data_IF_859182786041
#
_entry.id   IF_859182786041
#
_cell.length_a   1.000
_cell.length_b   1.000
_cell.length_c   1.000
_cell.angle_alpha   90.00
_cell.angle_beta   90.00
_cell.angle_gamma   90.00
#
_symmetry.space_group_name_H-M   'P 1'
#
loop_
_entity.id
_entity.type
_entity.pdbx_description
1 polymer ?
#
# COMPACT_ATOMS: atom_id res chain seq x y z
N UNK A 1 4.46 -23.97 -33.28
CA UNK A 1 5.12 -22.34 -32.94
C UNK A 1 4.71 -21.22 -33.11
N UNK A 2 4.23 -20.80 -34.59
CA UNK A 2 4.02 -19.62 -34.75
C UNK A 2 2.52 -19.18 -34.44
N UNK A 3 1.26 -20.32 -33.82
CA UNK A 3 -0.07 -20.21 -33.36
C UNK A 3 0.13 -20.02 -32.24
N UNK A 4 1.45 -20.32 -31.24
CA UNK A 4 1.22 -20.32 -29.47
C UNK A 4 1.74 -19.01 -29.59
N UNK A 5 3.09 -18.41 -30.20
CA UNK A 5 3.02 -17.16 -30.34
C UNK A 5 2.28 -16.00 -30.48
N UNK A 6 1.54 -16.13 -31.53
CA UNK A 6 0.74 -15.22 -31.96
C UNK A 6 0.04 -15.36 -30.38
N UNK A 7 -0.67 -16.13 -30.19
CA UNK A 7 -1.78 -16.12 -28.81
C UNK A 7 -1.01 -15.75 -27.30
N UNK A 8 0.20 -15.94 -27.53
CA UNK A 8 0.74 -15.06 -26.37
C UNK A 8 0.24 -13.82 -25.99
N UNK A 9 1.40 -13.48 -27.74
CA UNK A 9 0.91 -11.59 -28.04
C UNK A 9 -0.61 -11.35 -27.61
N UNK A 10 -1.73 -11.68 -28.10
CA UNK A 10 -3.37 -11.62 -27.70
C UNK A 10 -3.19 -11.36 -26.13
N UNK A 11 -2.52 -12.16 -25.29
CA UNK A 11 -3.23 -11.95 -23.89
C UNK A 11 -2.54 -10.83 -23.66
N UNK A 12 -0.84 -10.54 -23.85
CA UNK A 12 -0.51 -9.62 -23.15
C UNK A 12 -1.05 -8.40 -24.33
N UNK A 13 -1.37 -7.97 -25.18
CA UNK A 13 -2.16 -7.29 -25.84
C UNK A 13 -3.43 -6.77 -25.55
N UNK A 14 -4.37 -7.92 -25.08
CA UNK A 14 -5.61 -7.68 -23.82
C UNK A 14 -5.23 -7.21 -22.56
N UNK A 15 -4.39 -7.99 -22.43
CA UNK A 15 -3.75 -7.12 -20.74
C UNK A 15 -3.19 -5.17 -20.86
N UNK A 16 -2.94 -5.49 -21.84
CA UNK A 16 -2.84 -3.63 -22.50
C UNK A 16 -4.12 -3.19 -22.44
N UNK A 17 -4.88 -3.52 -23.25
CA UNK A 17 -6.02 -2.91 -23.27
C UNK A 17 -6.81 -2.70 -22.19
N UNK A 18 -6.77 -3.77 -21.37
CA UNK A 18 -7.35 -3.62 -19.75
C UNK A 18 -6.44 -2.46 -19.17
N UNK A 19 -5.22 -2.22 -19.19
CA UNK A 19 -4.79 -1.33 -18.61
C UNK A 19 -5.33 0.41 -18.49
N UNK A 20 -5.28 0.38 -20.20
CA UNK A 20 -6.17 1.51 -20.50
C UNK A 20 -7.11 1.63 -20.56
N UNK A 21 -7.98 0.49 -20.59
CA UNK A 21 -9.57 0.92 -20.60
C UNK A 21 -9.71 1.53 -18.94
N UNK A 22 -9.21 0.73 -17.79
CA UNK A 22 -9.38 1.44 -16.50
C UNK A 22 -8.36 2.53 -16.60
N UNK A 23 -7.41 2.87 -16.90
CA UNK A 23 -7.12 4.45 -17.00
C UNK A 23 -8.22 5.18 -17.58
N UNK A 24 -8.03 4.85 -18.75
CA UNK A 24 -9.57 5.67 -19.52
C UNK A 24 -10.85 5.82 -18.73
N UNK A 25 -11.50 5.14 -17.82
CA UNK A 25 -12.58 5.02 -17.37
C UNK A 25 -12.53 6.19 -15.64
N UNK A 26 -11.38 5.67 -15.05
CA UNK A 26 -10.93 6.65 -14.02
C UNK A 26 -10.18 8.06 -14.29
N UNK A 27 -9.82 8.17 -15.61
CA UNK A 27 -8.89 9.34 -16.08
C UNK A 27 -9.16 10.69 -15.40
N UNK A 28 -8.47 11.77 -14.70
CA UNK A 28 -7.01 11.62 -15.06
C UNK A 28 -6.65 10.84 -13.39
N UNK A 29 -7.78 10.24 -12.80
CA UNK A 29 -7.45 9.35 -11.76
C UNK A 29 -7.71 10.35 -10.38
N UNK A 30 -8.20 9.22 -9.02
CA UNK A 30 -8.61 9.89 -8.09
C UNK A 30 -7.11 9.93 -7.07
N UNK A 31 -8.05 11.18 -6.48
CA UNK A 31 -6.40 11.64 -5.68
C UNK A 31 -6.91 12.00 -3.82
N UNK A 32 -6.91 11.57 -3.66
CA UNK A 32 -6.92 11.78 -1.63
C UNK A 32 -5.78 12.25 -1.03
N UNK A 33 -5.41 13.16 -0.01
CA UNK A 33 -4.85 13.96 0.81
C UNK A 33 -3.59 12.95 0.81
N UNK A 34 -3.37 12.14 1.01
CA UNK A 34 -1.96 11.39 0.64
C UNK A 34 -1.58 11.48 -0.59
N UNK A 35 -2.21 11.40 -1.37
CA UNK A 35 -1.95 11.53 -2.49
C UNK A 35 -1.43 12.74 -3.07
N UNK A 36 -1.77 13.92 -2.64
CA UNK A 36 -1.34 15.38 -2.75
C UNK A 36 -0.38 15.55 -2.15
N UNK A 37 0.00 14.84 -1.02
CA UNK A 37 1.03 15.16 0.00
C UNK A 37 2.55 14.67 -1.23
N UNK A 38 1.90 13.11 -1.63
CA UNK A 38 3.72 12.75 -2.49
C UNK A 38 3.37 13.48 -3.82
N UNK A 39 1.94 13.92 -4.13
CA UNK A 39 2.46 14.97 -5.54
C UNK A 39 3.04 15.87 -5.16
N UNK A 40 2.66 16.82 -4.08
CA UNK A 40 3.51 18.02 -3.76
C UNK A 40 4.99 17.76 -3.53
N UNK A 41 5.37 16.58 -2.75
CA UNK A 41 6.73 16.20 -2.72
C UNK A 41 7.37 15.86 -4.39
N UNK A 42 6.75 15.01 -5.23
CA UNK A 42 7.16 15.09 -6.34
C UNK A 42 7.66 16.14 -7.23
N UNK A 43 6.75 17.02 -7.20
CA UNK A 43 6.21 18.16 -7.95
C UNK A 43 7.93 19.60 -7.78
N UNK A 44 8.24 19.12 -6.43
CA UNK A 44 9.07 19.96 -5.09
C UNK A 44 10.15 19.58 -5.38
N UNK A 45 10.41 18.26 -5.67
CA UNK A 45 11.48 17.39 -5.13
C UNK A 45 12.14 17.41 -3.91
N UNK A 46 11.15 17.66 -2.94
CA UNK A 46 11.80 18.08 -1.81
C UNK A 46 10.80 16.50 -1.15
N UNK A 47 11.17 15.59 -0.01
CA UNK A 47 10.72 14.75 0.65
C UNK A 47 10.91 14.24 2.32
N UNK A 48 9.81 14.21 2.57
CA UNK A 48 9.23 13.90 3.81
C UNK A 48 9.73 12.60 4.62
N UNK A 49 9.73 12.20 5.95
CA UNK A 49 9.81 10.90 6.58
C UNK A 49 8.34 10.46 6.60
N UNK A 50 7.28 11.14 6.31
CA UNK A 50 5.81 10.85 6.71
C UNK A 50 5.65 9.67 5.82
N UNK A 51 5.69 9.35 4.41
CA UNK A 51 5.91 8.19 3.79
C UNK A 51 7.32 7.56 3.12
N UNK A 52 7.47 6.66 2.75
CA UNK A 52 8.51 6.54 2.03
C UNK A 52 8.33 6.92 0.74
N UNK A 53 9.75 7.17 -0.09
CA UNK A 53 10.06 8.71 -1.01
C UNK A 53 9.58 7.93 -2.28
N UNK A 54 9.52 6.48 -2.76
CA UNK A 54 9.94 6.39 -3.57
C UNK A 54 8.94 6.50 -4.67
N UNK A 55 7.63 6.58 -4.04
CA UNK A 55 6.31 6.97 -5.27
C UNK A 55 6.39 8.03 -5.30
N UNK A 56 6.90 9.42 -4.24
CA UNK A 56 6.99 10.34 -5.04
C UNK A 56 8.22 10.72 -5.98
N UNK A 57 9.28 10.06 -5.50
CA UNK A 57 10.16 10.12 -6.26
C UNK A 57 10.13 9.81 -8.09
N UNK A 58 9.68 8.51 -8.60
CA UNK A 58 8.79 8.18 -9.51
C UNK A 58 8.23 8.34 -9.92
N UNK A 59 7.01 9.18 -9.14
CA UNK A 59 6.39 10.48 -9.27
C UNK A 59 6.72 11.28 -10.35
N UNK A 60 7.61 12.14 -9.95
CA UNK A 60 8.19 13.23 -10.58
C UNK A 60 9.12 12.81 -11.42
N UNK A 61 9.79 11.83 -12.05
CA UNK A 61 10.05 11.41 -13.15
C UNK A 61 8.96 11.40 -14.96
N UNK A 62 7.53 10.79 -13.94
CA UNK A 62 6.56 10.64 -14.24
C UNK A 62 5.70 11.90 -15.14
N UNK A 63 5.97 12.88 -13.95
CA UNK A 63 4.97 14.14 -14.01
C UNK A 63 6.23 15.02 -15.10
N UNK A 64 7.03 14.82 -15.20
CA UNK A 64 8.23 15.59 -16.38
C UNK A 64 7.96 14.78 -17.41
N UNK A 65 7.53 14.19 -17.62
CA UNK A 65 6.76 13.52 -18.69
C UNK A 65 5.50 13.78 -19.70
N UNK A 66 4.38 13.29 -18.27
CA UNK A 66 3.17 13.23 -18.64
C UNK A 66 2.52 14.60 -16.93
N UNK A 67 2.84 15.80 -17.08
CA UNK A 67 2.20 16.78 -16.16
C UNK A 67 0.78 16.21 -15.06
N UNK A 68 1.29 15.71 -13.96
CA UNK A 68 -0.56 15.63 -13.54
C UNK A 68 -0.38 14.09 -12.52
N UNK A 69 -1.66 13.70 -12.53
CA UNK A 69 -1.83 12.20 -11.97
C UNK A 69 -2.05 11.09 -12.91
N UNK A 70 -2.60 11.26 -13.92
CA UNK A 70 -2.62 10.69 -14.67
C UNK A 70 -1.40 9.47 -15.11
N UNK A 71 -0.31 10.18 -15.27
CA UNK A 71 0.89 8.99 -15.57
C UNK A 71 1.14 8.01 -14.39
N UNK A 72 0.99 8.53 -13.21
CA UNK A 72 0.56 7.71 -12.55
C UNK A 72 -0.13 6.64 -12.79
N UNK A 73 -1.16 7.21 -12.33
CA UNK A 73 -2.82 6.25 -12.92
C UNK A 73 -2.17 5.05 -13.92
N UNK A 74 -1.75 5.72 -15.28
CA UNK A 74 -1.05 4.45 -15.98
C UNK A 74 -0.43 3.97 -15.77
N UNK A 75 0.35 3.95 -14.95
CA UNK A 75 2.06 3.42 -14.64
C UNK A 75 1.33 1.69 -13.54
N UNK A 76 0.25 2.60 -12.91
CA UNK A 76 0.24 1.66 -11.35
C UNK A 76 -1.02 0.90 -11.98
N UNK A 77 -1.69 0.55 -13.51
CA UNK A 77 -1.98 0.08 -13.97
C UNK A 77 -1.89 -0.99 -14.84
N UNK A 78 -0.78 -0.48 -15.59
CA UNK A 78 0.43 -1.02 -16.66
C UNK A 78 1.10 -1.97 -15.95
N UNK A 79 1.45 -2.21 -14.92
CA UNK A 79 2.07 -3.17 -13.64
C UNK A 79 1.17 -4.29 -13.28
N UNK A 80 -0.30 -3.37 -13.04
CA UNK A 80 -1.05 -4.93 -12.45
C UNK A 80 -1.17 -5.80 -13.55
N UNK A 81 -1.60 -5.20 -15.20
CA UNK A 81 -2.61 -5.98 -15.71
C UNK A 81 -1.12 -6.72 -16.55
N UNK A 82 0.03 -6.17 -16.34
CA UNK A 82 0.82 -6.84 -17.25
C UNK A 82 1.79 -7.86 -16.28
N UNK A 83 1.31 -7.72 -15.00
CA UNK A 83 1.48 -8.95 -13.89
C UNK A 83 0.98 -10.05 -13.78
N UNK A 84 -0.73 -9.47 -14.12
CA UNK A 84 -1.47 -10.99 -14.34
C UNK A 84 -1.32 -11.76 -15.51
N UNK A 85 -1.02 -10.93 -16.83
CA UNK A 85 -0.78 -11.66 -18.15
C UNK A 85 0.45 -12.48 -17.65
N UNK A 86 1.67 -12.11 -17.06
CA UNK A 86 2.52 -13.10 -16.69
C UNK A 86 2.58 -14.36 -15.72
N UNK A 87 0.99 -14.10 -14.94
CA UNK A 87 0.97 -15.20 -14.38
C UNK A 87 -0.07 -16.09 -15.08
N UNK A 88 -1.10 -15.72 -15.78
CA UNK A 88 -1.75 -16.35 -16.72
C UNK A 88 -1.44 -17.40 -17.80
N UNK A 89 -0.24 -16.83 -18.29
CA UNK A 89 0.71 -17.15 -19.05
C UNK A 89 1.60 -18.56 -18.56
N UNK A 90 1.70 -18.32 -17.65
CA UNK A 90 2.73 -19.28 -16.79
C UNK A 90 2.14 -20.44 -16.46
N UNK A 91 0.71 -20.37 -16.41
CA UNK A 91 -0.17 -21.26 -15.22
C UNK A 91 -0.78 -21.93 -16.38
N UNK A 92 -1.64 -21.45 -17.34
CA UNK A 92 -2.52 -21.81 -18.36
C UNK A 92 -2.33 -22.05 -19.56
N UNK A 93 -2.12 -23.42 -20.41
CA UNK A 93 -2.48 -23.98 -21.69
C UNK A 93 -3.47 -23.47 -22.50
N UNK A 94 -4.57 -23.08 -21.28
CA UNK A 94 -5.86 -22.56 -22.10
C UNK A 94 -5.82 -21.31 -22.41
N UNK A 95 -6.27 -20.13 -23.63
CA UNK A 95 -5.57 -19.64 -23.70
C UNK A 95 -7.36 -18.74 -23.33
N UNK A 96 -8.43 -19.10 -23.94
CA UNK A 96 -9.26 -18.30 -23.58
C UNK A 96 -10.29 -18.33 -22.66
N UNK A 97 -9.52 -19.46 -21.16
CA UNK A 97 -9.62 -19.48 -20.10
C UNK A 97 -8.62 -18.24 -19.04
N UNK A 98 -7.36 -17.99 -19.93
CA UNK A 98 -6.50 -17.20 -19.76
C UNK A 98 -6.94 -15.73 -19.63
N UNK A 99 -7.60 -15.73 -20.86
CA UNK A 99 -8.21 -14.12 -21.18
C UNK A 99 -9.43 -13.58 -19.88
N UNK A 100 -10.54 -14.94 -20.29
CA UNK A 100 -11.78 -15.09 -19.16
C UNK A 100 -10.99 -14.22 -18.19
N UNK A 101 -10.25 -15.32 -17.86
CA UNK A 101 -9.70 -15.17 -15.65
C UNK A 101 -9.04 -13.89 -15.66
N UNK A 102 -7.87 -13.35 -17.07
CA UNK A 102 -7.32 -11.68 -16.84
C UNK A 102 -8.36 -10.31 -16.67
N UNK A 103 -9.56 -10.88 -17.61
CA UNK A 103 -10.83 -9.34 -17.49
C UNK A 103 -11.78 -10.24 -16.32
N UNK A 104 -12.16 -11.05 -15.89
CA UNK A 104 -12.78 -11.25 -14.72
C UNK A 104 -11.45 -10.70 -13.55
N UNK A 105 -10.72 -11.08 -13.21
CA UNK A 105 -10.23 -10.18 -11.93
C UNK A 105 -9.77 -9.40 -12.42
N UNK A 106 -9.13 -8.78 -13.36
CA UNK A 106 -8.98 -7.45 -13.86
C UNK A 106 -10.15 -5.87 -13.38
N UNK A 107 -11.24 -6.76 -13.60
CA UNK A 107 -12.49 -5.68 -13.82
C UNK A 107 -13.31 -6.17 -12.58
N UNK A 108 -12.75 -7.28 -11.74
CA UNK A 108 -12.94 -8.04 -10.33
C UNK A 108 -13.41 -6.62 -9.15
N UNK A 109 -14.74 -6.04 -8.61
CA UNK A 109 -15.26 -4.94 -8.41
C UNK A 109 -14.03 -4.32 -7.11
N UNK A 110 -13.41 -4.90 -6.12
CA UNK A 110 -12.39 -4.27 -5.48
C UNK A 110 -11.67 -3.88 -6.27
N UNK A 111 -11.26 -4.68 -7.01
CA UNK A 111 -9.78 -4.51 -7.79
C UNK A 111 -9.91 -3.08 -8.53
N UNK A 112 -10.59 -3.05 -9.75
CA UNK A 112 -11.04 -1.70 -10.30
C UNK A 112 -11.15 -0.98 -9.00
N UNK A 113 -11.92 -1.03 -8.21
CA UNK A 113 -11.83 0.26 -7.20
C UNK A 113 -10.98 0.54 -7.00
N UNK A 114 -10.32 0.04 -6.35
CA UNK A 114 -8.34 0.54 -6.22
C UNK A 114 -7.94 0.78 -7.21
N UNK A 115 -7.61 0.38 -8.31
CA UNK A 115 -6.78 0.53 -9.93
C UNK A 115 -7.50 2.03 -10.10
N UNK A 116 -8.17 2.64 -9.80
CA UNK A 116 -8.97 3.94 -10.06
C UNK A 116 -7.98 5.12 -8.93
N UNK A 117 -7.19 5.00 -8.50
CA UNK A 117 -6.86 5.46 -7.20
C UNK A 117 -5.12 5.70 -7.31
N UNK A 118 -4.63 7.20 -7.29
CA UNK A 118 -3.26 6.99 -6.88
C UNK A 118 -3.00 7.13 -5.58
N UNK A 119 -3.12 5.94 -5.11
CA UNK A 119 -2.52 5.27 -3.46
C UNK A 119 -1.14 4.77 -3.97
N UNK A 120 -0.31 4.98 -2.44
CA UNK A 120 0.51 3.86 -2.57
C UNK A 120 0.38 2.00 -2.09
N UNK A 121 -0.80 2.48 -1.57
CA UNK A 121 -1.10 0.69 -1.17
C UNK A 121 -1.55 0.42 -2.55
N UNK A 122 -1.88 0.96 -3.69
CA UNK A 122 -2.37 0.51 -4.85
C UNK A 122 -0.82 0.17 -5.71
N UNK A 123 -0.15 1.06 -5.59
CA UNK A 123 1.32 1.04 -6.14
C UNK A 123 1.87 -0.18 -5.87
N UNK A 124 1.95 -0.26 -4.42
CA UNK A 124 2.60 -1.51 -3.72
C UNK A 124 1.69 -2.96 -4.22
N UNK A 125 0.35 -2.80 -4.65
CA UNK A 125 -0.46 -4.27 -5.30
C UNK A 125 0.02 -4.61 -6.39
N UNK A 126 0.05 -3.37 -7.24
CA UNK A 126 0.36 -3.96 -8.39
C UNK A 126 1.83 -4.27 -8.44
N UNK A 127 2.89 -3.80 -7.86
CA UNK A 127 4.14 -4.33 -7.78
C UNK A 127 4.23 -5.47 -7.57
N UNK A 128 3.43 -5.83 -6.50
CA UNK A 128 3.43 -7.59 -5.59
C UNK A 128 2.63 -8.04 -7.19
N UNK A 129 2.07 -7.94 -7.73
CA UNK A 129 0.96 -8.88 -8.59
C UNK A 129 1.65 -8.79 -10.04
N UNK A 130 2.91 -7.82 -10.04
CA UNK A 130 3.78 -7.53 -11.28
C UNK A 130 5.40 -9.01 -10.94
N UNK A 131 5.20 -8.84 -9.86
CA UNK A 131 6.76 -9.67 -9.21
C UNK A 131 6.32 -11.29 -9.29
N UNK A 132 4.73 -11.32 -8.39
CA UNK A 132 4.49 -12.92 -8.69
C UNK A 132 4.37 -13.65 -10.08
N UNK A 133 4.40 -11.96 -11.09
CA UNK A 133 4.28 -12.83 -11.97
C UNK A 133 5.31 -12.95 -13.24
N UNK A 134 6.43 -11.80 -12.91
CA UNK A 134 7.56 -12.12 -13.72
C UNK A 134 8.44 -13.28 -12.66
N UNK A 135 7.83 -14.05 -11.33
CA UNK A 135 8.90 -14.98 -10.72
C UNK A 135 8.14 -16.71 -11.68
N UNK A 136 6.75 -16.10 -11.79
CA UNK A 136 5.75 -17.44 -12.51
C UNK A 136 6.41 -17.50 -14.08
N UNK A 137 6.23 -16.50 -14.59
CA UNK A 137 7.37 -16.77 -15.78
C UNK A 137 8.79 -17.36 -15.89
N UNK A 138 9.39 -16.57 -15.10
CA UNK A 138 11.09 -17.23 -15.18
C UNK A 138 11.15 -18.28 -14.50
N UNK A 139 9.95 -18.91 -13.38
CA UNK A 139 9.86 -20.48 -13.13
C UNK A 139 9.83 -21.35 -14.58
N UNK A 140 8.87 -20.98 -15.65
CA UNK A 140 8.70 -21.68 -16.60
C UNK A 140 9.58 -21.50 -17.89
N UNK A 141 10.48 -20.35 -17.89
CA UNK A 141 11.92 -20.32 -18.95
C UNK A 141 13.30 -20.79 -18.86
N UNK A 142 13.03 -21.66 -19.79
CA UNK A 142 14.52 -22.35 -19.54
C UNK A 142 16.08 -21.72 -20.51
N UNK A 143 15.35 -20.62 -20.72
CA UNK A 143 16.73 -20.05 -21.82
C UNK A 143 17.39 -18.95 -20.47
N UNK A 144 18.32 -19.33 -20.14
CA UNK A 144 19.37 -18.79 -18.83
C UNK A 144 19.42 -17.00 -18.64
N UNK A 145 19.63 -16.89 -20.27
CA UNK A 145 19.52 -15.07 -20.69
C UNK A 145 17.79 -14.26 -20.03
N UNK A 146 17.07 -14.51 -21.10
CA UNK A 146 15.65 -14.29 -20.41
C UNK A 146 15.25 -14.94 -19.08
N UNK A 147 15.46 -15.98 -18.39
CA UNK A 147 15.30 -16.10 -16.70
C UNK A 147 16.21 -14.54 -16.08
N UNK A 148 17.43 -14.75 -16.51
CA UNK A 148 18.14 -13.58 -16.02
C UNK A 148 17.76 -12.07 -15.85
N UNK A 149 17.43 -11.84 -16.57
CA UNK A 149 15.98 -10.68 -16.90
C UNK A 149 15.22 -10.62 -16.36
N UNK A 150 14.13 -11.24 -16.18
CA UNK A 150 13.01 -11.64 -15.32
C UNK A 150 12.82 -11.29 -14.23
N UNK A 151 14.45 -12.00 -13.41
CA UNK A 151 14.87 -12.21 -12.34
C UNK A 151 15.40 -10.49 -12.10
N UNK A 152 16.26 -10.14 -12.68
CA UNK A 152 16.83 -8.58 -12.51
C UNK A 152 15.52 -7.83 -12.70
N UNK A 153 15.04 -7.85 -13.41
CA UNK A 153 13.35 -6.80 -13.34
C UNK A 153 12.70 -7.39 -12.17
N UNK A 154 12.34 -8.34 -11.37
CA UNK A 154 11.61 -8.44 -10.50
C UNK A 154 12.64 -7.68 -9.27
N UNK A 155 13.97 -8.38 -9.30
CA UNK A 155 14.48 -7.29 -8.12
C UNK A 155 13.99 -5.67 -8.00
N UNK A 156 14.21 -5.08 -8.61
CA UNK A 156 13.76 -3.99 -8.99
C UNK A 156 12.26 -3.48 -8.79
N UNK A 157 11.35 -4.37 -8.90
CA UNK A 157 9.91 -4.32 -8.81
C UNK A 157 9.85 -4.49 -7.16
N UNK A 158 10.39 -5.48 -6.61
CA UNK A 158 10.53 -5.49 -5.21
C UNK A 158 11.39 -4.35 -4.40
N UNK A 159 12.58 -3.70 -4.99
CA UNK A 159 12.68 -2.94 -4.49
C UNK A 159 11.81 -1.38 -4.67
N UNK A 160 11.19 -0.99 -5.77
CA UNK A 160 9.99 -0.44 -5.58
C UNK A 160 9.07 -0.75 -4.77
N UNK A 161 8.50 -1.42 -4.51
CA UNK A 161 7.17 -1.90 -3.65
C UNK A 161 7.37 -1.76 -1.79
N UNK A 162 8.77 -2.12 -1.69
CA UNK A 162 9.43 -1.70 -0.30
C UNK A 162 9.59 -0.34 -0.22
N UNK A 163 10.22 0.35 -1.15
CA UNK A 163 10.25 1.94 -1.47
C UNK A 163 8.68 2.42 -1.43
N UNK A 164 7.70 2.53 -1.75
CA UNK A 164 6.40 2.48 -1.55
C UNK A 164 5.90 2.19 -0.19
N UNK A 165 5.91 1.72 0.36
CA UNK A 165 5.48 1.20 1.56
C UNK A 165 6.16 0.28 2.66
N UNK A 166 6.59 0.83 4.42
CA UNK A 166 7.49 0.22 4.97
C UNK A 166 6.58 -1.23 5.14
N UNK A 167 5.36 -1.35 5.13
CA UNK A 167 4.72 -2.95 5.50
C UNK A 167 4.87 -4.28 4.36
N UNK A 168 5.06 -3.76 2.90
CA UNK A 168 4.99 -4.08 1.69
C UNK A 168 6.25 -5.53 2.25
N UNK A 169 7.06 -5.00 3.60
CA UNK A 169 8.07 -5.97 3.74
C UNK A 169 7.95 -7.53 4.01
N UNK A 170 6.83 -7.98 4.54
CA UNK A 170 6.10 -8.81 4.90
C UNK A 170 5.64 -10.03 3.50
N UNK A 171 5.45 -8.71 2.28
CA UNK A 171 5.14 -9.35 1.06
C UNK A 171 6.18 -10.05 0.42
N UNK A 172 7.08 -9.16 0.33
CA UNK A 172 8.41 -9.10 -0.14
C UNK A 172 9.41 -10.40 0.41
N UNK A 173 9.33 -10.73 1.47
CA UNK A 173 10.21 -11.63 2.04
C UNK A 173 9.67 -12.64 1.56
N UNK A 174 8.89 -13.66 1.44
CA UNK A 174 8.41 -14.81 0.84
C UNK A 174 8.68 -14.92 -0.94
N UNK A 175 8.74 -13.81 -1.54
CA UNK A 175 8.68 -13.50 -2.97
C UNK A 175 10.77 -13.62 -2.93
N UNK A 176 10.93 -13.06 -2.08
CA UNK A 176 12.78 -13.09 -2.35
C UNK A 176 13.54 -15.05 -2.24
N UNK A 177 12.87 -15.17 -1.34
CA UNK A 177 12.81 -16.96 -1.30
C UNK A 177 12.36 -17.86 -2.61
N UNK A 178 11.20 -17.11 -2.98
CA UNK A 178 10.82 -17.96 -4.44
C UNK A 178 11.81 -17.28 -5.23
N UNK A 179 12.46 -16.45 -5.89
CA UNK A 179 13.46 -16.04 -6.66
C UNK A 179 14.75 -16.41 -6.28
N UNK A 180 15.23 -16.89 -5.17
CA UNK A 180 16.13 -17.85 -4.77
C UNK A 180 16.06 -19.20 -5.07
N UNK A 181 15.00 -19.97 -4.98
CA UNK A 181 14.39 -20.97 -5.15
C UNK A 181 14.81 -21.24 -6.99
N UNK A 182 14.24 -20.33 -7.78
CA UNK A 182 14.30 -20.16 -9.19
C UNK A 182 15.50 -19.94 -9.71
N UNK A 183 16.52 -19.24 -9.36
CA UNK A 183 17.93 -18.70 -9.34
C UNK A 183 18.97 -20.16 -9.48
N UNK A 184 18.36 -20.94 -8.23
CA UNK A 184 19.21 -22.27 -7.42
C UNK A 184 18.32 -23.26 -8.70
N UNK A 185 17.53 -23.70 -9.45
CA UNK A 185 16.44 -25.00 -10.00
C UNK A 185 17.71 -26.04 -9.57
N UNK A 186 18.71 -26.11 -9.09
CA UNK A 186 18.97 -27.71 -9.12
C UNK A 186 18.15 -27.99 -8.22
N UNK A 187 18.13 -29.44 -8.31
CA UNK A 187 17.84 -30.32 -6.85
C UNK A 187 18.85 -30.62 -6.31
N UNK A 188 20.38 -30.99 -6.77
CA UNK A 188 21.37 -31.03 -5.66
C UNK A 188 21.52 -29.84 -4.55
N UNK A 189 21.10 -28.86 -4.88
CA UNK A 189 21.44 -27.61 -4.00
C UNK A 189 20.64 -27.80 -2.76
N UNK A 190 21.22 -27.74 -1.35
CA UNK A 190 21.12 -27.43 -0.14
C UNK A 190 20.14 -26.55 -0.01
N UNK A 191 18.87 -27.24 0.25
CA UNK A 191 18.14 -25.86 1.09
C UNK A 191 18.68 -24.71 1.89
N UNK A 192 19.79 -25.34 2.92
CA UNK A 192 20.57 -24.05 3.22
C UNK A 192 20.97 -22.98 2.33
N UNK A 193 20.97 -23.14 1.04
CA UNK A 193 21.88 -22.42 0.22
C UNK A 193 21.00 -21.60 -0.32
N UNK A 194 19.61 -22.37 -0.69
CA UNK A 194 18.33 -21.31 -0.87
C UNK A 194 17.97 -20.29 -0.20
N UNK A 195 17.74 -20.29 1.15
CA UNK A 195 17.60 -19.86 2.26
C UNK A 195 18.89 -18.93 2.30
N UNK A 196 20.13 -19.04 2.60
CA UNK A 196 21.14 -17.92 2.53
C UNK A 196 20.99 -16.87 1.58
N UNK A 197 20.50 -17.64 0.47
CA UNK A 197 20.85 -17.10 -0.99
C UNK A 197 19.24 -15.33 -0.79
N UNK A 198 17.96 -16.01 -0.59
CA UNK A 198 17.03 -15.38 -0.42
C UNK A 198 16.77 -14.46 0.94
N UNK A 199 18.10 -14.74 2.06
CA UNK A 199 18.25 -13.87 2.75
C UNK A 199 18.86 -12.80 2.43
N UNK A 200 19.66 -12.94 1.98
CA UNK A 200 20.69 -12.00 0.83
C UNK A 200 20.19 -10.76 0.33
N UNK A 201 19.31 -11.70 -1.10
CA UNK A 201 18.49 -10.76 -1.32
C UNK A 201 17.67 -10.03 -0.81
N UNK A 202 16.70 -10.19 0.40
CA UNK A 202 15.94 -9.75 0.83
C UNK A 202 16.75 -8.56 1.70
N UNK A 203 17.94 -8.95 2.23
CA UNK A 203 18.12 -8.00 3.11
C UNK A 203 19.09 -7.00 2.01
N UNK A 204 19.32 -7.13 1.25
CA UNK A 204 19.66 -6.24 -0.17
C UNK A 204 18.45 -5.37 -0.40
N UNK A 205 17.21 -5.93 -0.33
CA UNK A 205 16.33 -4.85 -1.28
C UNK A 205 15.89 -3.87 0.13
N UNK A 206 16.44 -4.15 1.88
CA UNK A 206 15.93 -3.91 2.64
C UNK A 206 16.96 -2.70 2.89
N UNK A 207 18.27 -2.89 2.70
CA UNK A 207 19.68 -2.02 2.42
C UNK A 207 19.25 -0.94 1.63
N UNK A 208 18.97 -1.34 0.42
CA UNK A 208 19.19 -0.09 -1.06
C UNK A 208 17.71 1.15 -0.35
N UNK A 209 16.87 0.15 0.59
CA UNK A 209 15.73 1.11 0.60
C UNK A 209 15.70 2.03 2.09
N UNK A 210 16.74 1.33 2.37
CA UNK A 210 17.12 2.10 3.69
C UNK A 210 18.04 3.79 3.37
N UNK A 211 19.17 3.20 2.64
CA UNK A 211 20.13 3.68 1.86
C UNK A 211 19.14 4.99 1.12
N UNK A 212 18.39 4.91 0.38
CA UNK A 212 17.49 5.22 -0.69
C UNK A 212 16.89 6.43 0.24
N UNK A 213 16.38 5.78 1.60
CA UNK A 213 15.23 6.42 1.90
C UNK A 213 15.55 7.97 2.86
N UNK A 214 16.90 6.94 3.34
CA UNK A 214 18.12 8.45 4.31
C UNK A 214 18.82 9.16 3.27
N UNK A 215 18.41 8.72 1.61
CA UNK A 215 19.32 9.87 1.17
C UNK A 215 18.36 10.70 0.62
N UNK A 216 17.26 10.42 0.11
CA UNK A 216 15.78 11.24 -0.58
C UNK A 216 15.23 11.88 0.49
N UNK A 217 14.97 11.54 1.75
CA UNK A 217 14.47 12.62 3.14
C UNK A 217 15.53 13.86 3.33
N UNK A 218 14.87 14.77 2.93
CA UNK A 218 15.12 16.24 3.45
C UNK A 218 15.12 16.31 5.07
N UNK A 219 13.80 16.21 5.49
CA UNK A 219 13.74 16.45 6.79
C UNK A 219 12.79 15.41 7.73
N UNK A 220 13.59 14.80 8.66
CA UNK A 220 13.02 13.59 9.17
C UNK A 220 12.24 14.34 10.37
N UNK A 221 10.62 14.06 10.57
CA UNK A 221 9.15 14.66 11.10
C UNK A 221 9.25 13.49 12.19
N UNK A 222 9.18 12.20 12.01
CA UNK A 222 8.98 11.21 13.01
C UNK A 222 7.65 11.37 13.20
N UNK A 223 6.55 11.74 12.51
CA UNK A 223 5.17 12.04 12.87
C UNK A 223 4.17 10.25 12.61
N UNK A 224 4.38 9.85 12.11
CA UNK A 224 4.22 8.45 11.83
C UNK A 224 3.80 7.54 12.84
N UNK A 225 4.97 7.76 13.66
CA UNK A 225 5.39 6.84 14.60
C UNK A 225 4.35 7.48 16.05
N UNK A 226 4.25 8.35 16.31
CA UNK A 226 3.37 8.85 17.21
C UNK A 226 2.34 8.79 16.86
N UNK A 227 1.91 8.88 16.27
CA UNK A 227 0.41 8.38 15.52
C UNK A 227 -0.36 7.11 16.50
N UNK A 228 0.26 5.97 15.99
CA UNK A 228 0.07 4.81 17.13
C UNK A 228 0.13 4.67 18.14
N UNK A 229 0.97 5.30 18.65
CA UNK A 229 1.48 5.27 20.18
C UNK A 229 0.64 6.16 20.79
N UNK A 230 0.25 7.02 20.51
CA UNK A 230 -0.79 8.09 21.28
C UNK A 230 -1.82 7.63 20.78
N UNK A 231 -2.51 6.52 19.85
CA UNK A 231 -3.57 5.98 19.84
C UNK A 231 -4.10 5.02 21.17
N UNK A 232 -2.99 4.31 21.04
CA UNK A 232 -3.24 3.20 22.18
C UNK A 232 -2.63 3.24 23.40
N UNK A 233 -2.40 4.75 23.77
CA UNK A 233 -2.51 5.61 25.12
C UNK A 233 -3.52 6.14 25.46
N UNK A 234 -4.03 7.12 24.21
CA UNK A 234 -5.33 7.76 24.86
C UNK A 234 -6.44 6.70 24.63
N UNK A 235 -6.19 5.24 24.30
CA UNK A 235 -7.10 4.22 24.69
C UNK A 235 -7.39 3.29 25.69
N UNK A 236 -5.72 3.22 26.51
CA UNK A 236 -5.81 3.06 27.93
C UNK A 236 -6.26 4.09 28.71
N UNK A 237 -5.89 5.15 28.29
CA UNK A 237 -6.90 5.97 28.99
C UNK A 237 -8.02 6.31 29.26
N UNK A 238 -8.87 5.86 28.07
CA UNK A 238 -10.09 6.06 27.86
C UNK A 238 -11.20 5.08 28.50
N UNK A 239 -10.08 3.77 28.53
CA UNK A 239 -10.66 2.76 29.12
C UNK A 239 -10.24 2.06 31.07
N UNK A 240 -9.27 3.41 31.26
CA UNK A 240 -8.65 3.36 32.56
C UNK A 240 -9.12 4.49 33.68
N UNK A 241 -9.21 5.67 32.82
CA UNK A 241 -8.84 7.22 33.86
C UNK A 241 -7.72 7.17 33.86
N UNK A 242 -6.43 5.91 33.45
CA UNK A 242 -5.12 6.28 33.59
C UNK A 242 -4.39 7.48 33.17
N UNK A 243 -3.52 8.46 33.36
CA UNK A 243 -3.64 9.24 32.61
C UNK A 243 -1.92 9.00 31.72
N UNK A 244 -1.89 7.93 30.78
CA UNK A 244 -0.95 7.14 30.26
C UNK A 244 -0.07 8.04 29.13
N UNK A 245 -0.73 9.04 28.44
CA UNK A 245 -0.15 10.24 27.78
C UNK A 245 0.70 10.75 28.41
N UNK A 246 1.89 10.66 27.95
CA UNK A 246 2.80 12.36 28.75
C UNK A 246 2.58 14.00 28.33
N UNK A 247 2.35 14.66 29.70
CA UNK A 247 1.92 16.02 29.61
C UNK A 247 1.88 16.65 28.62
N UNK A 248 3.28 16.10 27.96
CA UNK A 248 4.21 17.61 27.10
C UNK A 248 3.35 17.06 25.72
N UNK A 249 2.46 16.43 25.23
CA UNK A 249 2.06 15.85 24.27
C UNK A 249 0.30 16.58 24.40
N UNK A 250 -0.32 16.85 25.85
CA UNK A 250 -1.51 17.00 25.80
C UNK A 250 -1.77 18.48 25.37
N UNK A 251 -2.41 19.10 24.48
CA UNK A 251 -2.90 20.39 24.52
C UNK A 251 -3.42 21.17 25.90
N UNK A 252 -4.65 20.19 26.31
CA UNK A 252 -4.99 20.54 27.99
C UNK A 252 -4.55 20.30 28.74
N UNK A 253 -3.92 20.50 29.68
CA UNK A 253 -3.04 19.85 30.90
C UNK A 253 -3.85 19.57 31.79
N UNK A 254 -5.12 19.75 31.96
CA UNK A 254 -5.82 18.98 32.96
C UNK A 254 -7.21 18.38 32.28
N UNK A 255 -6.64 17.20 31.37
CA UNK A 255 -7.44 16.27 31.11
C UNK A 255 -7.80 15.59 32.09
N UNK A 256 -9.52 15.65 32.22
CA UNK A 256 -10.05 14.67 32.73
C UNK A 256 -10.67 13.05 32.56
N UNK A 257 -11.55 12.35 33.23
CA UNK A 257 -11.73 11.14 32.16
C UNK A 257 -12.15 11.26 31.11
N UNK A 258 -13.54 11.98 30.90
CA UNK A 258 -14.65 12.50 30.54
C UNK A 258 -13.90 13.02 28.88
N UNK A 259 -13.15 13.63 28.91
CA UNK A 259 -11.66 14.63 28.04
C UNK A 259 -11.51 13.39 27.50
N UNK A 260 -10.97 12.25 27.99
CA UNK A 260 -10.00 11.30 27.36
C UNK A 260 -10.95 10.65 26.46
N UNK A 261 -12.08 9.70 27.30
CA UNK A 261 -13.36 9.59 25.83
C UNK A 261 -14.38 10.00 25.03
N UNK A 262 -14.27 11.40 25.13
CA UNK A 262 -14.39 12.59 24.64
C UNK A 262 -13.40 12.43 22.99
N UNK A 263 -12.06 12.50 23.14
CA UNK A 263 -11.47 12.42 21.78
C UNK A 263 -11.08 11.31 21.22
N UNK A 264 -11.33 10.13 21.99
CA UNK A 264 -11.28 8.67 21.72
C UNK A 264 -12.00 7.99 20.61
N UNK A 265 -11.48 7.48 19.58
CA UNK A 265 -12.34 6.83 18.78
C UNK A 265 -11.57 5.43 18.42
N UNK A 266 -11.77 4.05 18.49
CA UNK A 266 -10.94 2.54 18.45
C UNK A 266 -10.69 2.97 17.03
N UNK A 267 -11.31 3.47 15.79
CA UNK A 267 -10.83 3.36 14.67
C UNK A 267 -10.55 4.19 13.83
N UNK A 268 -10.52 5.45 14.52
CA UNK A 268 -9.96 6.57 14.23
C UNK A 268 -9.09 7.49 14.90
N UNK A 269 -7.59 7.29 14.46
CA UNK A 269 -6.73 8.00 14.76
C UNK A 269 -6.93 9.69 14.65
N UNK A 270 -7.06 9.66 13.77
CA UNK A 270 -7.42 11.41 13.39
C UNK A 270 -8.31 12.25 14.58
N UNK A 271 -8.80 11.54 15.21
CA UNK A 271 -9.92 12.10 16.45
C UNK A 271 -8.77 12.82 17.56
N UNK A 272 -8.00 11.73 17.85
CA UNK A 272 -7.15 12.79 19.26
C UNK A 272 -5.97 13.66 18.34
N UNK A 273 -6.41 13.87 17.02
CA UNK A 273 -5.71 15.00 16.41
C UNK A 273 -6.30 16.80 15.70
N UNK A 274 -7.48 16.40 16.09
CA UNK A 274 -8.67 17.27 15.38
C UNK A 274 -8.24 18.59 15.89
N UNK A 275 -8.20 19.40 14.77
CA UNK A 275 -7.76 20.89 15.48
C UNK A 275 -9.17 21.55 16.56
N UNK A 276 -10.16 21.21 15.76
CA UNK A 276 -11.45 21.92 16.71
C UNK A 276 -11.92 21.06 17.96
N UNK A 277 -10.83 20.19 18.62
CA UNK A 277 -11.28 19.43 19.81
C UNK A 277 -9.72 20.35 20.57
N UNK A 278 -10.26 21.24 22.11
CA UNK A 278 -9.74 21.75 23.16
C UNK A 278 -8.53 20.65 23.65
N UNK A 279 -8.93 19.59 23.60
CA UNK A 279 -8.31 18.49 24.22
C UNK A 279 -7.25 17.71 23.46
N UNK A 280 -7.31 18.07 22.19
CA UNK A 280 -6.84 17.13 21.45
C UNK A 280 -4.76 17.14 21.72
N UNK A 281 -4.35 16.26 21.16
CA UNK A 281 -3.47 16.02 21.05
C UNK A 281 -1.97 16.67 20.30
N UNK A 282 -1.06 17.30 20.68
CA UNK A 282 0.06 17.93 19.83
C UNK A 282 1.21 17.04 19.14
N UNK A 283 1.57 16.74 17.74
CA UNK A 283 2.33 16.44 17.65
C UNK A 283 4.39 17.06 17.65
N UNK A 284 4.72 16.56 17.83
CA UNK A 284 6.90 16.89 17.47
C UNK A 284 7.33 16.40 17.01
N UNK A 285 8.23 17.22 16.78
CA UNK A 285 9.61 16.86 16.19
C UNK A 285 11.18 16.83 16.92
N UNK A 286 11.05 16.83 18.02
CA UNK A 286 11.87 16.56 19.39
C UNK A 286 12.11 15.43 19.70
N UNK A 287 13.15 14.96 19.42
CA UNK A 287 13.69 13.81 19.61
C UNK A 287 13.49 13.12 21.12
N UNK A 288 13.97 14.17 22.26
CA UNK A 288 13.53 14.06 23.72
C UNK A 288 12.58 13.89 24.04
N UNK A 289 11.16 14.38 23.17
CA UNK A 289 9.98 14.65 23.67
C UNK A 289 9.36 12.80 22.75
N UNK A 290 10.05 12.41 21.82
CA UNK A 290 9.78 11.10 21.31
C UNK A 290 10.49 9.86 22.30
N UNK A 291 11.13 10.22 22.89
CA UNK A 291 11.92 9.05 23.32
C UNK A 291 10.48 8.98 24.88
N UNK A 292 10.61 9.97 25.06
CA UNK A 292 9.31 10.15 26.36
C UNK A 292 8.30 9.40 25.69
N UNK A 293 7.47 9.27 24.91
CA UNK A 293 6.38 9.03 24.01
C UNK A 293 6.61 7.42 24.28
N UNK A 294 7.80 7.10 23.82
CA UNK A 294 8.11 5.10 23.42
C UNK A 294 8.04 4.54 24.87
N UNK A 295 8.67 5.54 25.68
CA UNK A 295 8.78 4.88 26.71
C UNK A 295 7.83 4.85 27.79
N UNK A 296 6.61 5.94 27.91
CA UNK A 296 5.47 5.83 28.17
C UNK A 296 4.35 4.54 27.24
N UNK A 297 4.29 4.77 26.14
CA UNK A 297 4.15 3.79 25.31
C UNK A 297 4.24 2.41 25.76
N UNK A 298 5.50 1.65 26.05
CA UNK A 298 5.82 0.70 26.46
C UNK A 298 5.61 0.26 27.83
N UNK A 299 5.86 1.32 29.02
CA UNK A 299 5.06 1.45 30.18
C UNK A 299 3.93 0.51 29.95
N UNK A 300 3.13 1.50 29.60
CA UNK A 300 1.43 1.12 29.12
C UNK A 300 1.43 -0.54 29.16
N UNK A 301 1.16 -0.37 27.89
CA UNK A 301 1.87 -2.05 27.15
C UNK A 301 1.95 -2.77 28.42
N UNK A 302 3.27 -3.06 29.13
CA UNK A 302 3.48 -4.22 29.52
C UNK A 302 2.75 -4.20 30.91
N UNK A 303 2.17 -3.16 31.66
CA UNK A 303 1.10 -2.74 32.77
C UNK A 303 -0.14 -3.04 31.84
N UNK A 304 -1.12 -2.88 30.89
CA UNK A 304 -2.22 -3.12 30.30
C UNK A 304 -2.16 -3.97 28.89
N UNK A 305 -1.99 -5.34 29.09
CA UNK A 305 -1.74 -5.84 28.13
C UNK A 305 -2.53 -6.11 27.24
N UNK A 306 -4.04 -7.11 28.27
CA UNK A 306 -5.08 -7.52 27.45
C UNK A 306 -6.10 -6.19 27.02
N UNK A 307 -5.64 -4.90 27.89
CA UNK A 307 -6.38 -3.30 27.31
C UNK A 307 -6.00 -3.19 26.25
N UNK A 308 -4.82 -2.94 25.68
CA UNK A 308 -3.89 -2.78 24.78
C UNK A 308 -4.43 -4.29 23.37
N UNK A 309 -4.25 -5.22 23.35
CA UNK A 309 -4.72 -6.28 22.73
C UNK A 309 -6.16 -6.14 22.38
N UNK A 310 -7.13 -5.76 23.22
CA UNK A 310 -8.52 -5.31 23.06
C UNK A 310 -8.39 -4.46 22.25
N UNK A 311 -7.96 -3.34 22.19
CA UNK A 311 -8.05 -1.97 21.33
C UNK A 311 -7.17 -2.48 19.80
N UNK A 312 -6.37 -3.25 19.76
CA UNK A 312 -5.89 -3.62 18.64
C UNK A 312 -6.79 -4.54 17.93
N UNK A 313 -7.22 -5.44 18.53
CA UNK A 313 -8.26 -6.49 18.13
C UNK A 313 -9.83 -5.83 17.62
N UNK A 314 -10.23 -4.41 18.28
CA UNK A 314 -10.96 -3.63 17.83
C UNK A 314 -10.99 -2.98 16.27
N UNK A 315 -9.43 -2.42 16.33
CA UNK A 315 -9.18 -1.49 15.12
C UNK A 315 -8.83 -2.36 14.32
N UNK A 316 -8.56 -4.00 14.38
CA UNK A 316 -8.46 -5.08 13.52
C UNK A 316 -9.44 -4.92 13.00
N UNK A 317 -10.49 -5.15 13.85
CA UNK A 317 -11.93 -6.25 13.32
C UNK A 317 -12.46 -5.35 12.38
N UNK A 318 -12.57 -3.85 12.56
CA UNK A 318 -12.58 -2.75 11.48
C UNK A 318 -11.93 -2.64 10.58
N UNK A 319 -10.71 -2.91 10.02
CA UNK A 319 -9.98 -2.81 8.83
C UNK A 319 -10.22 -3.93 7.98
N UNK A 320 -10.83 -5.43 8.63
CA UNK A 320 -11.03 -6.37 8.15
C UNK A 320 -12.50 -6.69 7.39
N UNK A 321 -13.17 -5.27 7.92
CA UNK A 321 -14.54 -5.10 7.66
C UNK A 321 -15.85 -6.02 8.39
N UNK A 322 -15.40 -6.49 9.55
CA UNK A 322 -16.75 -7.14 10.17
C UNK A 322 -17.45 -5.63 11.00
N UNK A 323 -17.80 -4.69 10.74
CA UNK A 323 -18.22 -3.61 11.09
C UNK A 323 -19.16 -3.85 9.99
N UNK A 324 -20.60 -2.90 10.79
CA UNK A 324 -21.59 -3.06 9.55
C UNK A 324 -21.22 -2.02 8.53
N UNK A 325 -20.85 -1.40 8.55
CA UNK A 325 -20.13 -0.56 7.30
C UNK A 325 -18.45 -0.45 7.09
N UNK A 326 -18.39 -1.16 5.61
CA UNK A 326 -17.05 -1.04 5.07
C UNK A 326 -16.42 0.35 5.02
N UNK A 327 -15.66 0.79 6.01
CA UNK A 327 -15.00 2.78 5.94
C UNK A 327 -14.23 2.60 5.09
N UNK A 328 -14.33 3.55 4.14
CA UNK A 328 -13.79 4.03 2.94
C UNK A 328 -13.03 3.01 2.22
N UNK A 329 -13.34 1.96 1.49
CA UNK A 329 -13.09 0.70 0.82
C UNK A 329 -12.18 1.40 -0.55
N UNK A 330 -12.67 2.74 -0.95
CA UNK A 330 -12.30 3.00 -1.98
C UNK A 330 -11.96 4.18 -2.10
N UNK A 331 -11.88 5.18 -2.93
CA UNK A 331 -11.86 7.09 -3.08
C UNK A 331 -13.07 7.25 -4.31
N UNK A 332 -14.13 7.83 -4.46
CA UNK A 332 -14.94 7.93 -5.16
C UNK A 332 -14.49 9.33 -5.74
N UNK A 333 -13.69 9.75 -6.26
CA UNK A 333 -13.28 11.17 -6.57
C UNK A 333 -11.81 11.94 -6.45
N UNK A 334 -11.99 13.20 -6.74
CA UNK A 334 -10.60 13.72 -5.98
C UNK A 334 -11.27 14.77 -5.00
N UNK A 335 -10.24 14.40 -3.66
CA UNK A 335 -10.69 15.07 -2.61
C UNK A 335 -10.11 16.82 -2.90
N UNK A 336 -11.07 17.30 -1.99
CA UNK A 336 -10.69 19.29 -1.92
C UNK A 336 -9.15 19.21 -1.45
N UNK A 337 -8.43 19.79 -2.12
CA UNK A 337 -7.30 20.10 -1.74
C UNK A 337 -7.07 21.41 -1.78
N UNK A 338 -5.89 22.53 -1.20
CA UNK A 338 -5.59 23.81 -1.34
C UNK A 338 -4.63 24.14 -2.98
N UNK A 339 -4.26 22.86 -4.01
CA UNK A 339 -3.95 23.31 -5.18
C UNK A 339 -4.37 23.55 -6.22
N UNK A 340 -6.10 23.41 -5.62
CA UNK A 340 -7.18 23.61 -6.55
C UNK A 340 -7.04 22.93 -7.59
N UNK A 341 -6.51 21.41 -7.87
CA UNK A 341 -6.46 20.35 -8.35
C UNK A 341 -8.29 19.76 -8.31
N UNK A 342 -8.96 19.73 -9.52
CA UNK A 342 -10.60 19.55 -8.99
C UNK A 342 -10.80 19.00 -10.59
N UNK A 343 -11.11 17.92 -10.96
CA UNK A 343 -11.93 17.44 -12.21
C UNK A 343 -13.24 16.83 -12.04
N UNK A 344 -14.22 17.55 -13.18
CA UNK A 344 -15.39 16.94 -13.26
C UNK A 344 -15.66 16.03 -13.55
N UNK A 345 -16.15 14.50 -12.87
CA UNK A 345 -16.09 13.40 -13.06
C UNK A 345 -17.08 13.51 -14.47
N UNK A 346 -15.99 12.13 -15.61
CA UNK A 346 -16.80 12.10 -16.75
C UNK A 346 -18.61 10.79 -16.50
N UNK A 347 -19.65 10.86 -17.25
CA UNK A 347 -20.24 10.05 -16.91
C UNK A 347 -19.87 8.59 -17.07
N UNK A 348 -19.02 8.35 -17.37
CA UNK A 348 -18.71 6.78 -17.67
C UNK A 348 -18.15 6.65 -16.31
N UNK A 349 -17.19 7.62 -15.49
CA UNK A 349 -16.46 7.17 -14.00
C UNK A 349 -17.76 7.58 -13.12
N UNK A 350 -19.01 8.36 -13.41
CA UNK A 350 -19.97 8.63 -12.43
C UNK A 350 -20.82 7.62 -12.51
N UNK A 351 -20.99 6.53 -13.56
CA UNK A 351 -22.00 5.38 -13.71
C UNK A 351 -21.27 4.07 -13.03
N UNK A 352 -19.71 4.25 -13.14
CA UNK A 352 -18.40 2.68 -12.78
C UNK A 352 -18.80 3.21 -10.97
N UNK A 353 -18.63 4.47 -10.33
CA UNK A 353 -18.37 4.77 -9.08
C UNK A 353 -19.86 4.29 -8.74
N UNK A 354 -20.56 4.86 -8.86
CA UNK A 354 -22.36 4.44 -8.57
C UNK A 354 -22.47 2.99 -8.13
N UNK A 355 -22.35 2.09 -9.21
CA UNK A 355 -22.20 0.82 -9.16
C UNK A 355 -21.52 0.10 -8.21
N UNK A 356 -19.78 0.55 -8.25
CA UNK A 356 -18.85 0.16 -7.20
C UNK A 356 -18.99 1.01 -5.74
N UNK A 357 -20.29 1.76 -5.50
CA UNK A 357 -20.85 2.14 -4.49
C UNK A 357 -21.95 1.65 -3.90
N UNK A 358 -22.83 1.04 -4.83
CA UNK A 358 -23.94 0.21 -4.06
C UNK A 358 -23.46 -1.26 -3.91
N UNK A 359 -22.24 -1.54 -4.14
CA UNK A 359 -21.56 -2.56 -3.63
C UNK A 359 -20.38 -2.54 -2.59
N UNK A 360 -19.83 -1.59 -1.75
CA UNK A 360 -19.32 -1.62 -0.98
C UNK A 360 -19.24 -1.75 0.18
N UNK A 361 -20.74 -2.45 0.74
CA UNK A 361 -20.93 -3.21 2.03
C UNK A 361 -20.88 -4.80 1.82
N UNK A 362 -20.69 -5.18 0.81
CA UNK A 362 -21.04 -6.32 0.21
C UNK A 362 -19.76 -7.17 0.88
N UNK A 363 -19.94 -8.52 1.05
CA UNK A 363 -18.77 -9.59 1.07
C UNK A 363 -17.54 -9.19 0.00
N UNK A 364 -17.57 -8.45 -1.15
CA UNK A 364 -16.42 -8.33 -2.15
C UNK A 364 -15.45 -7.42 -1.51
N UNK A 365 -15.76 -6.58 -0.79
CA UNK A 365 -14.98 -5.41 -0.02
C UNK A 365 -14.84 -5.37 1.12
N UNK A 366 -15.05 -6.66 2.41
CA UNK A 366 -14.32 -7.46 3.36
C UNK A 366 -13.35 -7.90 3.49
N UNK A 367 -12.53 -7.53 4.15
CA UNK A 367 -11.02 -8.16 4.00
C UNK A 367 -11.39 -9.68 4.59
N UNK A 368 -12.15 -9.91 5.85
CA UNK A 368 -12.04 -11.25 6.29
C UNK A 368 -12.81 -12.14 4.89
N UNK A 369 -13.28 -12.10 4.15
CA UNK A 369 -14.10 -12.83 3.16
C UNK A 369 -12.63 -13.59 2.37
N UNK A 370 -11.81 -13.24 1.86
CA UNK A 370 -10.58 -13.19 1.56
C UNK A 370 -9.76 -14.60 2.22
N UNK A 371 -10.02 -14.56 3.76
CA UNK A 371 -9.36 -15.15 4.57
C UNK A 371 -10.43 -17.07 4.34
N UNK A 372 -11.79 -16.68 3.94
CA UNK A 372 -11.43 -18.54 3.66
C UNK A 372 -12.22 -19.01 2.67
N UNK A 373 -11.50 -18.27 1.80
CA UNK A 373 -11.08 -19.02 -0.03
C UNK A 373 -9.82 -19.58 0.07
#
# INVERSE_FOLDING_TARGET
MKRVFESRLLLYFAAFLGAITVTYLFFPGFMSKDSFEQFTEAQSFHFTDWHPPMMAFVWHFIDLIWPGQQGMLLFNNLLFWLGMAFILDSRSSRKELSLLFLFVIGFFPPVIALLSTIWKDVAMGSDLVLAVGLLSKASTVDECKTKRILLCMNFFVLLYAIGVRHNAITAVLPLCFWMSHITLKNAITSMKKKIVIGSLIFASLVLFNAIATKTLIDEPSYLPTQWFMAHDLTAISAMTGEKTVPKVFQNNKNMTYEDWISIYQPFRVEKIYNPKNPNRLKMTRNPQELKILFTAWLSALTRHPLLYLRHRIMLGAFQWGFAEEVWYPFQTGIQNNDMGISTELSSRTKITVMILYALRNSLLFRGWFYLLL
#
